data_IF_255441946259
#
_entry.id   IF_255441946259
#
_cell.length_a   1.000
_cell.length_b   1.000
_cell.length_c   1.000
_cell.angle_alpha   90.00
_cell.angle_beta   90.00
_cell.angle_gamma   90.00
#
_symmetry.space_group_name_H-M   'P 1'
#
loop_
_entity.id
_entity.type
_entity.pdbx_description
1 polymer ?
#
# COMPACT_ATOMS: atom_id res chain seq x y z
N UNK A 1 24.18 10.09 82.13
CA UNK A 1 24.65 11.32 81.09
C UNK A 1 25.21 10.56 80.03
N UNK A 2 24.10 10.26 78.86
CA UNK A 2 23.67 11.17 77.44
C UNK A 2 24.74 11.53 76.53
N UNK A 3 24.30 11.33 75.76
CA UNK A 3 24.74 12.37 74.46
C UNK A 3 25.98 11.69 73.97
N UNK A 4 25.80 10.79 72.84
CA UNK A 4 26.49 10.89 71.30
C UNK A 4 25.83 9.63 70.55
N UNK A 5 24.97 9.90 70.66
CA UNK A 5 24.00 9.26 68.93
C UNK A 5 22.99 10.56 68.73
N UNK A 6 23.16 11.07 68.03
CA UNK A 6 22.64 11.88 66.53
C UNK A 6 23.23 12.81 65.69
N UNK A 7 23.94 11.84 64.81
CA UNK A 7 24.52 12.11 63.43
C UNK A 7 24.74 11.04 62.44
N UNK A 8 23.68 10.27 62.10
CA UNK A 8 23.93 9.24 61.61
C UNK A 8 22.00 9.10 60.61
N UNK A 9 21.82 10.52 60.80
CA UNK A 9 20.45 10.91 59.38
C UNK A 9 20.33 11.66 58.98
N UNK A 10 21.42 11.37 57.54
CA UNK A 10 21.67 12.49 56.94
C UNK A 10 21.75 12.14 55.28
N UNK A 11 22.21 11.19 55.40
CA UNK A 11 23.09 10.82 54.39
C UNK A 11 21.88 9.83 53.13
N UNK A 12 20.73 9.16 53.65
CA UNK A 12 19.85 8.76 52.89
C UNK A 12 18.97 9.41 52.04
N UNK A 13 19.24 11.08 52.49
CA UNK A 13 18.44 12.23 51.82
C UNK A 13 18.80 12.69 50.00
N UNK A 14 20.38 11.88 49.76
CA UNK A 14 20.93 12.41 48.36
C UNK A 14 20.69 10.95 47.16
N UNK A 15 20.21 9.52 47.73
CA UNK A 15 20.51 8.61 46.81
C UNK A 15 19.02 8.33 46.22
N UNK A 16 18.18 9.87 45.54
CA UNK A 16 17.47 9.38 44.92
C UNK A 16 17.28 10.63 44.21
N UNK A 17 18.43 11.37 43.45
CA UNK A 17 18.23 12.32 42.30
C UNK A 17 17.02 12.14 41.42
N UNK A 18 15.63 12.53 40.93
CA UNK A 18 14.37 12.03 40.52
C UNK A 18 14.52 12.96 39.07
N UNK A 19 15.83 13.85 39.08
CA UNK A 19 16.77 14.27 37.92
C UNK A 19 17.35 13.54 37.19
N UNK A 20 18.41 12.31 37.57
CA UNK A 20 18.74 11.85 36.90
C UNK A 20 18.02 10.46 36.28
N UNK A 21 16.88 10.10 36.87
CA UNK A 21 15.83 8.98 36.30
C UNK A 21 15.21 10.01 35.30
N UNK A 22 15.04 11.06 35.51
CA UNK A 22 14.09 11.99 35.15
C UNK A 22 14.50 12.16 33.39
N UNK A 23 16.32 12.17 33.27
CA UNK A 23 17.13 12.48 31.95
C UNK A 23 16.81 10.82 31.18
N UNK A 24 17.11 9.73 32.06
CA UNK A 24 17.12 8.43 31.40
C UNK A 24 15.42 8.26 30.86
N UNK A 25 14.66 8.39 31.48
CA UNK A 25 12.90 8.45 31.26
C UNK A 25 12.88 9.21 30.22
N UNK A 26 13.13 10.28 29.60
CA UNK A 26 13.30 11.05 28.78
C UNK A 26 13.99 10.46 27.33
N UNK A 27 15.10 10.03 27.49
CA UNK A 27 15.90 8.97 26.98
C UNK A 27 15.13 7.77 25.84
N UNK A 28 14.56 7.09 27.25
CA UNK A 28 14.31 5.57 26.90
C UNK A 28 12.88 5.78 26.70
N UNK A 29 11.88 6.39 27.26
CA UNK A 29 10.75 6.22 27.49
C UNK A 29 10.27 6.76 25.59
N UNK A 30 10.21 7.29 24.76
CA UNK A 30 10.28 7.20 23.49
C UNK A 30 10.74 5.85 22.77
N UNK A 31 11.79 5.25 23.06
CA UNK A 31 11.99 4.11 22.33
C UNK A 31 11.40 2.96 22.35
N UNK A 32 11.11 3.41 24.24
CA UNK A 32 9.97 1.77 24.21
C UNK A 32 8.67 1.88 24.01
N UNK A 33 8.23 3.43 23.94
CA UNK A 33 6.92 3.58 23.35
C UNK A 33 6.72 3.35 21.87
N UNK A 34 8.13 3.35 21.01
CA UNK A 34 7.89 3.46 19.81
C UNK A 34 7.73 1.73 19.08
N UNK A 35 8.93 0.90 20.52
CA UNK A 35 9.04 -0.28 20.46
C UNK A 35 7.36 -1.02 20.55
N UNK A 36 7.02 -0.57 21.63
CA UNK A 36 5.41 -1.08 21.76
C UNK A 36 4.76 -1.01 20.64
N UNK A 37 4.43 -0.16 20.04
CA UNK A 37 3.69 0.47 19.08
C UNK A 37 4.29 -0.45 17.62
N UNK A 38 5.45 -0.75 17.50
CA UNK A 38 5.78 -1.52 16.32
C UNK A 38 5.88 -2.88 17.00
N UNK A 39 5.89 -3.49 18.33
CA UNK A 39 5.18 -4.77 18.48
C UNK A 39 3.57 -5.17 18.22
N UNK A 40 2.81 -4.38 18.31
CA UNK A 40 1.63 -4.19 18.62
C UNK A 40 1.15 -4.41 16.89
N UNK A 41 1.65 -3.32 16.08
CA UNK A 41 1.55 -3.13 14.73
C UNK A 41 1.57 -5.10 14.53
N UNK A 42 3.05 -5.65 14.40
CA UNK A 42 3.25 -6.61 13.90
C UNK A 42 2.32 -7.66 14.91
N UNK A 43 2.14 -7.31 15.52
CA UNK A 43 0.87 -7.97 15.99
C UNK A 43 -0.42 -8.86 15.62
N UNK A 44 -0.88 -7.15 15.37
CA UNK A 44 -1.84 -6.91 14.35
C UNK A 44 -2.15 -7.89 12.76
N UNK A 45 -0.95 -7.71 11.97
CA UNK A 45 -0.53 -8.13 11.30
C UNK A 45 -0.20 -9.82 11.10
N UNK A 46 -0.28 -10.58 12.19
CA UNK A 46 0.05 -11.71 12.43
C UNK A 46 -1.14 -12.51 12.95
N UNK A 47 -1.97 -11.67 13.45
CA UNK A 47 -3.36 -12.12 13.93
C UNK A 47 -4.21 -12.24 12.52
N UNK A 48 -3.86 -10.95 11.51
CA UNK A 48 -4.67 -10.89 10.63
C UNK A 48 -4.57 -12.44 9.39
N UNK A 49 -3.30 -12.62 9.20
CA UNK A 49 -2.94 -13.79 8.84
C UNK A 49 -3.15 -14.89 9.21
N UNK A 50 -2.93 -15.13 10.97
CA UNK A 50 -3.39 -16.12 11.54
C UNK A 50 -5.16 -16.78 11.09
N UNK A 51 -5.64 -15.37 10.60
CA UNK A 51 -7.41 -16.06 10.47
C UNK A 51 -7.67 -16.13 9.25
N UNK A 52 -6.91 -15.49 8.13
CA UNK A 52 -6.46 -15.66 6.69
C UNK A 52 -6.44 -17.16 6.50
N UNK A 53 -5.28 -17.72 7.38
CA UNK A 53 -4.95 -19.52 7.40
C UNK A 53 -5.61 -20.06 7.16
N UNK A 54 -7.15 -19.88 8.37
CA UNK A 54 -7.64 -20.70 8.49
C UNK A 54 -9.27 -20.90 7.38
N UNK A 55 -9.15 -19.69 5.97
CA UNK A 55 -9.62 -20.41 5.07
C UNK A 55 -9.05 -21.27 3.89
N UNK A 56 -9.54 -22.23 3.14
CA UNK A 56 -8.58 -23.05 2.18
C UNK A 56 -7.84 -21.89 1.63
N UNK A 57 -6.31 -22.57 1.36
CA UNK A 57 -5.84 -21.82 0.23
C UNK A 57 -6.31 -21.54 -1.44
N UNK A 58 -6.18 -20.31 -1.65
CA UNK A 58 -6.38 -20.36 -3.15
C UNK A 58 -6.33 -21.53 -3.95
N UNK A 59 -7.44 -21.97 -4.98
CA UNK A 59 -7.71 -22.95 -5.43
C UNK A 59 -6.02 -23.04 -6.11
N UNK A 60 -5.34 -24.04 -6.80
CA UNK A 60 -4.63 -24.20 -7.57
C UNK A 60 -4.85 -24.32 -9.09
N UNK A 61 -3.68 -23.53 -10.29
CA UNK A 61 -4.17 -23.63 -11.47
C UNK A 61 -4.66 -24.98 -12.07
N UNK A 62 -4.71 -25.76 -11.60
CA UNK A 62 -4.87 -27.27 -11.78
C UNK A 62 -6.47 -27.82 -11.37
N UNK A 63 -6.68 -27.15 -9.96
CA UNK A 63 -8.03 -27.06 -9.48
C UNK A 63 -9.18 -25.92 -10.29
N UNK A 64 -8.96 -25.18 -11.24
CA UNK A 64 -9.47 -23.97 -11.86
C UNK A 64 -10.23 -24.96 -12.66
N UNK A 65 -11.39 -24.20 -12.64
CA UNK A 65 -12.28 -24.73 -14.11
C UNK A 65 -11.59 -24.91 -15.24
N UNK A 66 -11.71 -25.91 -16.22
CA UNK A 66 -10.58 -26.21 -16.94
C UNK A 66 -12.00 -25.80 -18.56
N UNK A 67 -11.34 -25.33 -19.20
CA UNK A 67 -12.86 -24.92 -20.52
C UNK A 67 -12.62 -26.37 -20.95
N UNK A 68 -14.08 -26.97 -20.96
CA UNK A 68 -14.68 -27.99 -21.55
C UNK A 68 -13.41 -28.63 -22.98
N UNK A 69 -13.56 -29.48 -22.98
CA UNK A 69 -13.00 -30.18 -24.23
C UNK A 69 -13.93 -29.78 -25.78
N UNK A 70 -14.55 -29.53 -26.28
CA UNK A 70 -15.55 -29.08 -27.66
C UNK A 70 -16.17 -28.08 -27.10
N UNK A 71 -15.60 -27.31 -26.25
CA UNK A 71 -16.29 -25.74 -26.46
C UNK A 71 -15.41 -25.30 -27.40
N UNK A 72 -16.26 -24.35 -28.26
CA UNK A 72 -16.08 -23.61 -29.54
C UNK A 72 -14.78 -22.54 -29.02
N UNK A 73 -14.53 -21.48 -30.00
CA UNK A 73 -13.37 -20.68 -29.95
C UNK A 73 -13.83 -19.98 -28.54
N UNK A 74 -12.55 -19.65 -27.80
CA UNK A 74 -12.66 -17.98 -26.60
C UNK A 74 -13.82 -17.45 -27.57
N UNK A 75 -14.50 -16.60 -26.56
CA UNK A 75 -15.65 -15.13 -27.22
C UNK A 75 -13.97 -14.97 -27.85
N UNK A 76 -14.77 -14.46 -29.39
CA UNK A 76 -13.98 -13.48 -29.86
C UNK A 76 -13.66 -11.75 -28.70
N UNK A 77 -12.14 -11.21 -28.60
CA UNK A 77 -12.54 -10.68 -27.72
C UNK A 77 -12.39 -9.29 -28.74
N UNK A 78 -13.11 -8.38 -28.95
CA UNK A 78 -13.14 -7.53 -30.08
C UNK A 78 -12.05 -6.05 -29.36
N UNK A 79 -10.56 -6.40 -29.89
CA UNK A 79 -9.83 -5.42 -29.47
C UNK A 79 -10.29 -4.22 -30.15
N UNK A 80 -10.16 -3.05 -29.63
CA UNK A 80 -10.24 -1.77 -29.74
C UNK A 80 -9.26 -0.88 -29.85
N UNK A 81 -8.56 -0.23 -31.05
CA UNK A 81 -7.47 0.58 -31.10
C UNK A 81 -7.36 2.13 -30.29
N UNK A 82 -6.93 2.12 -29.22
CA UNK A 82 -6.82 3.30 -28.29
C UNK A 82 -6.34 4.48 -29.71
N UNK A 83 -7.89 5.70 -29.44
CA UNK A 83 -7.34 6.44 -30.21
C UNK A 83 -6.22 7.46 -29.67
N UNK A 84 -5.79 8.10 -30.56
CA UNK A 84 -4.52 9.14 -29.48
C UNK A 84 -5.17 10.44 -29.63
N UNK A 85 -4.77 10.78 -28.31
CA UNK A 85 -5.16 12.03 -27.61
C UNK A 85 -4.82 13.05 -27.94
N UNK A 86 -4.79 13.95 -28.68
CA UNK A 86 -3.64 15.28 -28.80
C UNK A 86 -4.17 16.11 -28.45
N UNK A 87 -3.98 17.16 -27.52
CA UNK A 87 -4.45 18.34 -27.19
C UNK A 87 -4.72 19.15 -28.19
N UNK A 88 -5.41 19.97 -28.25
CA UNK A 88 -5.23 21.44 -29.09
C UNK A 88 -4.11 22.20 -28.38
N UNK A 89 -3.70 23.07 -29.28
CA UNK A 89 -2.57 23.72 -29.23
C UNK A 89 -3.21 24.82 -28.29
N UNK A 90 -2.46 24.79 -27.25
CA UNK A 90 -2.64 25.83 -26.38
C UNK A 90 -3.86 25.87 -25.47
N UNK A 91 -4.72 24.60 -25.40
CA UNK A 91 -5.60 23.99 -24.43
C UNK A 91 -5.79 22.76 -23.85
N UNK A 92 -6.52 22.75 -22.85
CA UNK A 92 -7.28 21.58 -22.33
C UNK A 92 -8.28 20.96 -23.14
N UNK A 93 -7.71 19.65 -23.29
CA UNK A 93 -8.85 18.81 -23.65
C UNK A 93 -10.26 18.50 -23.40
N UNK A 94 -11.37 19.23 -23.42
CA UNK A 94 -12.59 19.47 -22.69
C UNK A 94 -13.42 17.77 -22.88
N UNK A 95 -14.32 16.90 -21.99
CA UNK A 95 -15.10 15.46 -22.05
C UNK A 95 -15.58 15.31 -23.44
N UNK A 96 -16.16 16.65 -24.23
CA UNK A 96 -17.03 16.32 -25.42
C UNK A 96 -15.99 17.01 -26.41
N UNK A 97 -14.89 17.19 -26.43
CA UNK A 97 -14.12 17.58 -27.22
C UNK A 97 -13.22 15.88 -27.60
N UNK A 98 -13.24 15.34 -26.68
CA UNK A 98 -12.90 13.42 -26.90
C UNK A 98 -13.50 13.29 -27.41
N UNK A 99 -12.75 12.61 -28.81
CA UNK A 99 -13.57 11.92 -30.00
C UNK A 99 -13.02 10.49 -29.56
N UNK A 100 -14.26 10.00 -29.51
CA UNK A 100 -14.43 8.17 -29.30
C UNK A 100 -14.78 7.87 -27.59
N UNK A 101 -15.62 9.12 -26.96
CA UNK A 101 -16.06 8.96 -25.78
C UNK A 101 -17.32 8.10 -25.50
N UNK A 102 -17.83 7.43 -24.59
CA UNK A 102 -18.90 6.59 -24.09
C UNK A 102 -19.87 5.49 -25.17
N UNK A 103 -19.92 5.73 -26.71
CA UNK A 103 -20.80 5.09 -27.15
C UNK A 103 -20.66 4.82 -28.77
N UNK A 104 -19.17 5.46 -29.51
CA UNK A 104 -18.90 5.58 -30.66
C UNK A 104 -18.19 4.29 -30.59
N UNK A 105 -17.93 3.37 -31.62
CA UNK A 105 -17.10 2.47 -31.76
C UNK A 105 -16.06 2.92 -32.84
N UNK A 106 -14.82 2.59 -31.70
CA UNK A 106 -13.35 2.52 -31.78
C UNK A 106 -13.05 1.58 -33.06
N UNK A 107 -11.80 2.21 -33.75
CA UNK A 107 -11.49 1.15 -34.78
C UNK A 107 -11.19 -0.46 -34.24
N UNK A 108 -11.46 -1.22 -35.02
CA UNK A 108 -11.49 -2.35 -34.70
C UNK A 108 -9.53 -2.48 -34.85
N UNK A 109 -8.48 -3.23 -33.34
CA UNK A 109 -7.31 -3.23 -34.06
C UNK A 109 -6.63 -4.25 -34.89
N UNK A 110 -6.16 -3.83 -35.70
CA UNK A 110 -5.29 -3.98 -36.80
C UNK A 110 -4.51 -5.30 -36.79
N UNK A 111 -4.83 -5.60 -35.18
CA UNK A 111 -3.21 -6.90 -34.89
C UNK A 111 -4.35 -8.14 -34.55
N UNK A 112 -3.50 -9.56 -34.06
CA UNK A 112 -4.33 -10.57 -33.80
C UNK A 112 -4.50 -10.20 -32.30
N UNK A 113 -6.23 -10.44 -32.14
CA UNK A 113 -6.80 -9.74 -30.65
C UNK A 113 -6.43 -10.87 -29.33
N UNK A 114 -5.63 -12.20 -29.50
CA UNK A 114 -4.89 -12.70 -29.23
C UNK A 114 -3.36 -12.78 -29.01
N UNK A 115 -2.65 -11.79 -29.22
CA UNK A 115 -1.62 -11.51 -29.00
C UNK A 115 -0.84 -10.37 -27.87
N UNK A 116 -1.20 -10.33 -26.83
CA UNK A 116 -0.99 -9.42 -25.58
C UNK A 116 -0.04 -8.14 -26.55
N UNK A 117 0.10 -6.69 -26.11
CA UNK A 117 0.43 -6.24 -27.06
C UNK A 117 1.42 -5.76 -26.19
N UNK A 118 3.17 -5.93 -26.98
CA UNK A 118 4.43 -6.07 -26.44
C UNK A 118 4.16 -4.25 -25.72
N UNK A 119 4.93 -4.01 -25.04
CA UNK A 119 4.97 -2.87 -24.00
C UNK A 119 6.08 -1.80 -25.03
N UNK A 120 5.46 -0.58 -26.04
CA UNK A 120 6.49 0.21 -26.25
C UNK A 120 6.15 1.53 -25.20
N UNK A 121 7.49 2.28 -25.08
CA UNK A 121 7.70 3.07 -23.92
C UNK A 121 6.77 4.39 -24.83
N UNK A 122 6.34 4.29 -25.90
CA UNK A 122 5.12 5.33 -26.33
C UNK A 122 3.57 5.19 -25.93
N UNK A 123 3.37 4.03 -25.14
CA UNK A 123 2.19 3.43 -24.92
C UNK A 123 1.49 3.39 -23.48
N UNK A 124 2.88 3.65 -22.48
CA UNK A 124 2.64 4.02 -21.45
C UNK A 124 1.52 5.22 -21.04
N UNK A 125 0.48 4.86 -21.11
CA UNK A 125 -0.80 5.23 -20.49
C UNK A 125 -0.31 6.30 -18.77
N UNK A 126 -0.16 7.25 -19.09
CA UNK A 126 0.11 8.11 -17.25
C UNK A 126 -0.90 7.89 -16.88
N UNK A 127 -1.74 7.30 -16.18
CA UNK A 127 -2.11 7.53 -14.83
C UNK A 127 -1.79 7.86 -14.11
N UNK A 128 -2.88 9.10 -13.49
CA UNK A 128 -2.60 9.41 -12.41
C UNK A 128 -1.82 10.07 -11.34
N UNK A 129 -1.02 11.37 -11.74
CA UNK A 129 -0.61 12.38 -11.05
C UNK A 129 -1.38 13.15 -10.13
N UNK A 130 -1.72 12.20 -9.36
CA UNK A 130 -2.39 12.61 -7.77
C UNK A 130 -1.95 13.35 -6.90
N UNK A 131 -1.13 14.74 -7.27
CA UNK A 131 -0.30 15.70 -6.36
C UNK A 131 -1.24 16.08 -5.12
N UNK A 132 -0.81 15.39 -3.95
CA UNK A 132 -1.59 16.15 -2.61
C UNK A 132 -2.01 17.78 -3.03
N UNK A 133 -2.92 18.25 -3.21
CA UNK A 133 -3.55 19.91 -3.37
C UNK A 133 -2.65 20.43 -1.79
N UNK A 134 -1.69 21.36 -2.15
CA UNK A 134 -1.31 22.18 -0.87
C UNK A 134 -1.41 23.77 -1.80
#
# INVERSE_FOLDING_TARGET
MSAFQSTRTSEIAGLTDPTAASDLVIGIAPFVAGLAIAAALIAAVWWGIRIRNREPAPPTPQEQPHRPDGSGPPEVRERREPDEVVPPEGGRLLPHELRNTGNSSGRPASGNPEEPPRWDEKSGGSFGSGGPGG
#
